data_IF_766240126656
#
_entry.id   IF_766240126656
#
_cell.length_a   1.000
_cell.length_b   1.000
_cell.length_c   1.000
_cell.angle_alpha   90.00
_cell.angle_beta   90.00
_cell.angle_gamma   90.00
#
_symmetry.space_group_name_H-M   'P 1'
#
loop_
_entity.id
_entity.type
_entity.pdbx_description
1 polymer ?
#
# COMPACT_ATOMS: atom_id res chain seq x y z
N UNK A 1 -12.35 25.20 3.27
CA UNK A 1 -11.40 25.04 3.79
C UNK A 1 -10.15 25.74 3.13
N UNK A 2 -9.87 25.67 2.21
CA UNK A 2 -8.25 26.23 1.45
C UNK A 2 -8.30 27.73 1.67
N UNK A 3 -9.42 28.43 1.38
CA UNK A 3 -9.48 29.88 1.94
C UNK A 3 -9.37 30.37 3.17
N UNK A 4 -9.71 29.12 3.83
CA UNK A 4 -10.07 29.77 5.52
C UNK A 4 -8.46 29.66 5.82
N UNK A 5 -7.42 28.70 5.57
CA UNK A 5 -6.10 28.49 5.47
C UNK A 5 -5.17 29.43 4.88
N UNK A 6 -5.46 30.03 3.96
CA UNK A 6 -4.49 31.14 3.65
C UNK A 6 -5.18 32.79 4.07
N UNK A 7 -6.47 32.48 4.94
CA UNK A 7 -6.72 33.75 5.76
C UNK A 7 -5.94 33.43 6.54
N UNK A 8 -6.04 32.39 6.93
CA UNK A 8 -5.43 31.98 8.90
C UNK A 8 -3.98 32.69 8.39
N UNK A 9 -3.29 31.90 7.29
CA UNK A 9 -1.83 32.34 7.31
C UNK A 9 -1.08 33.94 6.83
N UNK A 10 -2.56 34.52 6.46
CA UNK A 10 -2.46 36.09 6.25
C UNK A 10 -2.31 36.68 7.78
N UNK A 11 -3.54 36.75 8.60
CA UNK A 11 -3.72 37.28 9.63
C UNK A 11 -2.41 37.23 11.05
N UNK A 12 -1.96 35.48 10.67
CA UNK A 12 -0.27 35.62 11.45
C UNK A 12 0.82 35.70 10.89
N UNK A 13 0.52 36.51 9.24
CA UNK A 13 1.16 36.89 9.05
C UNK A 13 1.97 38.55 9.74
N UNK A 14 0.53 39.25 9.79
CA UNK A 14 0.60 40.80 9.85
C UNK A 14 0.98 40.80 11.84
N UNK A 15 0.88 39.87 12.56
CA UNK A 15 0.84 39.44 13.57
C UNK A 15 2.23 39.56 13.63
N UNK A 16 3.36 38.89 12.99
CA UNK A 16 4.36 38.47 13.14
C UNK A 16 5.31 39.37 12.33
N UNK A 17 4.93 40.65 11.95
CA UNK A 17 5.48 41.57 11.58
C UNK A 17 5.75 41.48 9.98
N UNK A 18 4.55 40.46 9.39
CA UNK A 18 4.84 40.13 8.20
C UNK A 18 4.27 40.95 6.68
N UNK A 19 4.82 42.10 5.91
CA UNK A 19 3.36 42.53 5.13
C UNK A 19 2.30 41.65 4.69
N UNK A 20 1.10 42.11 4.55
CA UNK A 20 -0.20 41.50 4.50
C UNK A 20 0.04 41.12 2.52
N UNK A 21 -0.27 39.85 2.19
CA UNK A 21 -0.87 39.25 0.70
C UNK A 21 -1.54 40.40 -0.17
N UNK A 22 -1.17 40.93 -0.93
CA UNK A 22 -2.40 41.86 -1.46
C UNK A 22 -3.47 40.39 -2.27
N UNK A 23 -4.53 41.03 -1.59
CA UNK A 23 -5.99 40.45 -2.04
C UNK A 23 -5.88 39.20 -3.25
N UNK A 24 -5.64 39.89 -4.23
CA UNK A 24 -5.42 39.54 -5.74
C UNK A 24 -4.99 38.13 -5.65
N UNK A 25 -3.98 37.86 -4.89
CA UNK A 25 -3.40 36.82 -4.61
C UNK A 25 -3.54 35.48 -3.38
N UNK A 26 -3.97 36.45 -2.73
CA UNK A 26 -4.70 35.19 -1.62
C UNK A 26 -6.34 34.54 -2.14
N UNK A 27 -6.76 35.11 -3.53
CA UNK A 27 -7.94 34.44 -4.20
C UNK A 27 -7.45 33.77 -5.36
N UNK A 28 -6.15 34.21 -6.17
CA UNK A 28 -5.90 33.49 -7.11
C UNK A 28 -5.06 31.87 -6.80
N UNK A 29 -4.23 32.11 -5.42
CA UNK A 29 -3.50 30.68 -4.85
C UNK A 29 -4.83 29.69 -4.80
N UNK A 30 -5.85 29.94 -3.98
CA UNK A 30 -6.93 28.75 -4.13
C UNK A 30 -7.50 28.41 -5.09
N UNK A 31 -7.42 29.36 -6.05
CA UNK A 31 -8.51 29.13 -7.25
C UNK A 31 -7.19 28.22 -7.98
N UNK A 32 -5.98 28.00 -8.59
CA UNK A 32 -5.18 27.65 -9.10
C UNK A 32 -5.46 26.15 -8.25
N UNK A 33 -4.64 26.31 -7.11
CA UNK A 33 -4.66 24.76 -6.08
C UNK A 33 -5.92 24.27 -6.36
N UNK A 34 -7.37 24.47 -6.63
CA UNK A 34 -8.04 23.84 -7.21
C UNK A 34 -8.35 23.54 -7.98
N UNK A 35 -8.18 24.03 -8.92
CA UNK A 35 -7.76 23.83 -11.00
C UNK A 35 -6.58 22.58 -11.43
N UNK A 36 -6.10 22.83 -10.49
CA UNK A 36 -4.92 21.60 -10.58
C UNK A 36 -5.37 20.44 -9.79
N UNK A 37 -5.90 20.51 -8.66
CA UNK A 37 -6.46 19.04 -7.93
C UNK A 37 -7.83 18.35 -8.98
N UNK A 38 -8.54 19.57 -9.34
CA UNK A 38 -9.96 18.98 -10.00
C UNK A 38 -9.01 18.39 -11.78
N UNK A 39 -8.17 18.82 -12.23
CA UNK A 39 -7.76 18.40 -13.70
C UNK A 39 -6.68 17.27 -13.30
N UNK A 40 -6.18 16.85 -12.15
CA UNK A 40 -5.43 15.56 -11.50
C UNK A 40 -6.43 14.60 -11.24
N UNK A 41 -8.03 14.96 -11.24
CA UNK A 41 -8.96 14.12 -11.01
C UNK A 41 -8.97 13.67 -9.66
N UNK A 42 -8.86 14.66 -8.59
CA UNK A 42 -8.97 14.69 -7.34
C UNK A 42 -10.40 13.99 -6.94
N UNK A 43 -11.04 14.57 -7.54
CA UNK A 43 -13.03 14.83 -7.27
C UNK A 43 -12.98 13.69 -8.08
N UNK A 44 -12.58 12.87 -9.14
CA UNK A 44 -13.38 12.16 -9.66
C UNK A 44 -14.31 10.67 -8.91
N UNK A 45 -14.82 10.25 -8.68
CA UNK A 45 -15.48 9.26 -8.29
C UNK A 45 -14.57 7.53 -8.41
N UNK A 46 -14.22 7.61 -7.22
CA UNK A 46 -13.11 6.20 -7.24
C UNK A 46 -13.78 4.94 -6.22
N UNK A 47 -13.57 3.96 -6.97
CA UNK A 47 -14.11 2.67 -5.95
C UNK A 47 -13.09 2.48 -4.91
N UNK A 48 -11.45 2.85 -4.66
CA UNK A 48 -10.73 2.79 -3.94
C UNK A 48 -10.60 3.99 -3.02
N UNK A 49 -10.72 4.40 -1.90
CA UNK A 49 -9.96 5.23 -1.03
C UNK A 49 -8.45 5.05 -1.24
N UNK A 50 -7.62 6.08 -1.46
CA UNK A 50 -6.78 5.90 -2.08
C UNK A 50 -5.67 7.68 -1.25
N UNK A 51 -6.15 7.27 0.11
CA UNK A 51 -5.23 8.59 0.90
C UNK A 51 -4.50 9.43 1.09
N UNK A 52 -3.25 8.44 1.13
CA UNK A 52 -2.28 8.70 0.50
C UNK A 52 -1.91 8.80 -0.77
N UNK A 53 -2.40 8.87 -1.69
CA UNK A 53 -2.49 8.94 -3.09
C UNK A 53 -2.89 10.28 -3.45
N UNK A 54 -4.05 10.56 -2.51
CA UNK A 54 -4.89 11.93 -2.60
C UNK A 54 -3.43 13.04 -1.92
N UNK A 55 -2.84 12.49 -0.76
CA UNK A 55 -2.50 13.48 -0.42
C UNK A 55 -1.14 14.00 -1.16
N UNK A 56 -0.46 12.95 -2.25
CA UNK A 56 0.66 13.06 -2.84
C UNK A 56 0.63 14.85 -3.97
N UNK A 57 -1.36 14.17 -4.65
CA UNK A 57 -1.99 15.16 -5.03
C UNK A 57 -2.27 16.30 -4.68
N UNK A 58 -2.43 16.44 -3.44
CA UNK A 58 -2.66 17.73 -2.85
C UNK A 58 -1.37 18.49 -2.63
N UNK A 59 -0.39 18.21 -2.11
CA UNK A 59 1.37 18.79 -1.73
C UNK A 59 1.22 19.13 -3.04
N UNK A 60 1.67 18.30 -4.33
CA UNK A 60 1.98 18.77 -5.89
C UNK A 60 1.27 19.71 -6.07
N UNK A 61 -0.04 20.00 -5.99
CA UNK A 61 -0.73 20.75 -6.79
C UNK A 61 -0.59 22.10 -6.14
N UNK A 62 -0.44 21.98 -4.80
CA UNK A 62 -0.07 23.65 -3.77
C UNK A 62 1.00 23.90 -4.14
N UNK A 63 2.22 23.17 -4.32
CA UNK A 63 3.56 23.58 -4.89
C UNK A 63 3.36 23.77 -6.13
N UNK A 64 2.98 23.36 -6.78
CA UNK A 64 2.83 23.98 -8.82
C UNK A 64 2.11 25.22 -8.29
N UNK A 65 0.77 25.63 -7.53
CA UNK A 65 0.09 27.09 -7.57
C UNK A 65 1.22 28.17 -7.09
N UNK A 66 1.73 27.22 -5.85
CA UNK A 66 3.02 28.31 -5.19
C UNK A 66 4.07 28.76 -6.33
N UNK A 67 4.23 28.13 -7.17
CA UNK A 67 5.55 28.26 -7.85
C UNK A 67 4.82 29.26 -9.09
N UNK A 68 3.78 29.32 -9.42
CA UNK A 68 3.26 30.42 -10.84
C UNK A 68 3.22 31.36 -9.71
N UNK A 69 2.58 30.93 -8.89
CA UNK A 69 2.02 32.65 -8.14
C UNK A 69 3.70 33.46 -7.84
N UNK A 70 4.35 32.55 -7.36
CA UNK A 70 5.92 32.68 -6.73
C UNK A 70 6.25 33.61 -7.87
N UNK A 71 6.32 33.29 -8.74
CA UNK A 71 7.03 33.31 -10.22
C UNK A 71 6.57 35.23 -10.89
N UNK A 72 5.15 35.08 -11.07
CA UNK A 72 4.57 35.83 -11.45
C UNK A 72 4.39 37.37 -10.68
N UNK A 73 4.53 36.66 -9.55
CA UNK A 73 5.12 37.95 -8.37
C UNK A 73 6.17 38.82 -8.11
N UNK A 74 7.41 38.23 -8.36
CA UNK A 74 8.67 38.55 -8.68
C UNK A 74 8.51 39.12 -10.09
N UNK A 75 7.86 39.10 -10.79
CA UNK A 75 8.17 39.68 -12.32
C UNK A 75 7.54 40.86 -12.13
N UNK A 76 6.05 40.79 -11.34
CA UNK A 76 5.01 41.81 -10.90
C UNK A 76 5.49 43.21 -10.01
N UNK A 77 6.27 42.82 -9.20
CA UNK A 77 6.80 43.54 -7.76
C UNK A 77 7.78 43.44 -7.31
N UNK A 78 8.34 44.36 -7.41
CA UNK A 78 10.34 44.37 -6.74
C UNK A 78 9.86 44.15 -4.84
N UNK A 79 9.29 42.77 -4.28
CA UNK A 79 9.00 43.05 -3.22
C UNK A 79 9.42 42.27 -2.04
N UNK A 80 10.67 42.44 -1.28
CA UNK A 80 11.46 41.09 -0.72
C UNK A 80 10.56 40.56 0.27
N UNK A 81 9.35 40.58 0.52
CA UNK A 81 8.97 39.67 1.26
C UNK A 81 8.00 38.60 0.51
N UNK A 82 7.97 38.36 -0.75
CA UNK A 82 7.33 37.69 -1.67
C UNK A 82 7.02 35.93 -1.39
N UNK A 83 8.69 36.01 -1.51
CA UNK A 83 9.07 34.31 -1.07
C UNK A 83 8.53 34.04 -0.13
N UNK A 84 9.24 34.57 1.34
CA UNK A 84 8.52 34.59 2.59
C UNK A 84 6.74 34.19 2.66
N UNK A 85 6.36 35.19 2.43
CA UNK A 85 4.48 35.23 1.97
C UNK A 85 3.75 33.96 1.22
N UNK A 86 4.48 33.76 0.02
CA UNK A 86 4.15 32.44 -0.67
C UNK A 86 4.34 30.93 -0.39
N UNK A 87 5.64 31.02 0.14
CA UNK A 87 6.22 29.79 1.00
C UNK A 87 5.06 29.90 2.43
N UNK A 88 4.65 30.69 2.95
CA UNK A 88 3.96 30.76 4.27
C UNK A 88 2.57 30.32 3.99
N UNK A 89 1.99 30.91 2.91
CA UNK A 89 0.38 30.68 2.49
C UNK A 89 0.86 28.92 1.95
N UNK A 90 1.68 28.39 0.86
CA UNK A 90 2.03 27.60 0.95
C UNK A 90 1.44 26.27 1.99
N UNK A 91 2.94 26.93 3.14
CA UNK A 91 2.37 25.31 3.70
C UNK A 91 1.68 25.58 5.16
N UNK A 92 0.79 26.67 5.03
CA UNK A 92 -0.40 26.52 5.79
C UNK A 92 -1.66 25.73 5.22
N UNK A 93 -1.92 26.27 3.91
CA UNK A 93 -2.64 25.65 2.90
C UNK A 93 -2.34 24.27 2.57
N UNK A 94 -0.90 23.58 2.50
CA UNK A 94 -0.96 22.38 2.83
C UNK A 94 -1.49 21.44 3.81
N UNK A 95 -0.82 21.90 5.00
CA UNK A 95 -1.19 21.97 6.30
C UNK A 95 -2.80 21.37 6.78
N UNK A 96 -3.85 22.52 6.00
CA UNK A 96 -5.00 22.36 6.21
C UNK A 96 -5.68 21.77 4.99
N UNK A 97 -5.33 21.45 4.04
CA UNK A 97 -5.75 20.88 2.88
C UNK A 97 -5.36 18.91 3.34
N UNK A 98 -4.19 18.23 3.92
CA UNK A 98 -3.40 16.98 4.25
C UNK A 98 -4.73 16.80 5.38
N UNK A 99 -4.81 18.22 6.79
CA UNK A 99 -5.08 17.06 7.73
C UNK A 99 -7.03 16.98 7.53
N UNK A 100 -7.56 18.19 6.73
CA UNK A 100 -9.18 18.12 6.16
C UNK A 100 -8.86 16.88 5.20
N UNK A 101 -8.20 16.50 4.34
CA UNK A 101 -8.18 15.19 3.77
C UNK A 101 -8.58 13.86 4.19
N UNK A 102 -7.65 13.72 5.28
CA UNK A 102 -7.11 12.95 5.94
C UNK A 102 -8.46 12.66 6.86
N UNK A 103 -9.07 14.16 7.49
CA UNK A 103 -10.23 13.70 8.26
C UNK A 103 -11.50 13.19 7.28
N UNK A 104 -11.44 13.71 6.30
CA UNK A 104 -12.64 13.36 5.35
C UNK A 104 -12.58 11.86 4.88
N UNK A 105 -11.63 11.83 4.57
CA UNK A 105 -11.31 9.76 4.16
C UNK A 105 -11.34 9.08 5.71
N UNK A 106 -11.06 9.18 6.96
CA UNK A 106 -11.03 8.46 8.13
C UNK A 106 -12.94 8.73 8.04
N UNK A 107 -13.46 9.60 8.04
CA UNK A 107 -15.12 10.07 8.07
C UNK A 107 -15.77 8.85 7.23
N UNK A 108 -15.34 8.64 5.27
CA UNK A 108 -15.64 8.14 4.73
C UNK A 108 -15.27 6.08 5.00
N UNK A 109 -14.09 6.30 5.46
CA UNK A 109 -14.13 4.98 5.95
C UNK A 109 -14.40 4.02 7.10
N UNK A 110 -15.08 4.84 8.17
CA UNK A 110 -15.77 4.79 8.92
C UNK A 110 -17.35 4.03 8.74
N UNK A 111 -17.56 5.00 7.76
CA UNK A 111 -18.85 5.39 7.17
C UNK A 111 -19.10 3.53 6.33
N UNK A 112 -18.06 3.33 5.50
CA UNK A 112 -18.18 2.67 4.83
C UNK A 112 -18.25 1.30 5.44
N UNK A 113 -17.18 1.27 6.49
CA UNK A 113 -17.11 0.07 7.66
C UNK A 113 -18.57 -0.09 8.46
N UNK A 114 -19.18 1.38 8.73
CA UNK A 114 -20.63 0.99 9.63
C UNK A 114 -21.75 0.50 8.70
N UNK A 115 -21.37 0.09 7.05
CA UNK A 115 -22.42 -0.23 5.92
C UNK A 115 -22.85 1.17 5.43
N UNK A 116 -22.47 2.33 5.86
CA UNK A 116 -23.87 3.73 6.00
C UNK A 116 -23.46 4.29 4.36
N UNK A 117 -22.26 3.64 3.95
CA UNK A 117 -21.99 4.30 2.68
C UNK A 117 -21.16 2.88 1.67
N UNK A 118 -22.11 2.40 1.48
CA UNK A 118 -21.86 1.08 0.85
C UNK A 118 -22.49 0.88 -0.65
N UNK A 119 -21.87 0.24 -1.59
CA UNK A 119 -22.53 0.56 -2.77
C UNK A 119 -23.06 -1.49 -3.24
N UNK A 120 -24.25 -1.61 -3.08
CA UNK A 120 -24.58 -2.96 -3.54
C UNK A 120 -24.34 -3.48 -4.60
N UNK A 121 -23.17 -4.79 -4.77
CA UNK A 121 -22.64 -5.06 -5.82
C UNK A 121 -22.85 -6.12 -6.34
N UNK A 122 -22.68 -6.71 -7.58
CA UNK A 122 -23.93 -8.02 -8.31
C UNK A 122 -22.51 -8.61 -8.71
N UNK A 123 -22.35 -10.13 -8.70
CA UNK A 123 -20.99 -10.47 -9.28
C UNK A 123 -21.28 -11.24 -10.44
N UNK A 124 -20.83 -10.97 -11.80
CA UNK A 124 -21.82 -12.07 -12.75
C UNK A 124 -20.96 -12.72 -12.62
N UNK A 125 -20.88 -13.97 -12.81
CA UNK A 125 -19.97 -15.21 -13.01
C UNK A 125 -19.94 -15.94 -11.61
N UNK A 126 -20.14 -17.02 -11.27
CA UNK A 126 -19.87 -17.76 -9.93
C UNK A 126 -18.85 -18.95 -9.93
N UNK A 127 -18.04 -18.67 -10.83
CA UNK A 127 -17.20 -19.67 -11.09
C UNK A 127 -16.24 -19.23 -10.11
N UNK A 128 -14.94 -19.93 -9.40
CA UNK A 128 -13.37 -19.61 -8.72
C UNK A 128 -13.42 -18.54 -8.42
N UNK A 129 -13.04 -17.70 -9.79
CA UNK A 129 -12.70 -15.95 -10.09
C UNK A 129 -13.94 -15.05 -9.21
N UNK A 130 -15.23 -15.13 -9.82
CA UNK A 130 -16.14 -14.83 -9.01
C UNK A 130 -16.36 -14.91 -7.74
N UNK A 131 -16.35 -16.08 -7.06
CA UNK A 131 -16.19 -16.40 -5.17
C UNK A 131 -15.11 -15.71 -4.91
N UNK A 132 -13.70 -15.94 -5.23
CA UNK A 132 -12.48 -15.10 -4.91
C UNK A 132 -13.01 -13.44 -4.99
N UNK A 133 -13.46 -13.25 -6.24
CA UNK A 133 -13.68 -11.61 -6.16
C UNK A 133 -15.07 -11.32 -5.06
N UNK A 134 -15.96 -12.42 -4.71
CA UNK A 134 -17.32 -11.90 -3.96
C UNK A 134 -16.54 -11.88 -1.86
N UNK A 135 -15.82 -13.63 -2.00
CA UNK A 135 -14.71 -12.99 -0.87
C UNK A 135 -14.17 -12.10 -0.24
N UNK A 136 -13.33 -11.81 -1.04
CA UNK A 136 -12.55 -10.43 -1.39
C UNK A 136 -13.44 -8.77 -1.07
N UNK A 137 -14.30 -8.81 -1.36
CA UNK A 137 -15.39 -7.85 -1.10
C UNK A 137 -16.11 -7.95 0.33
N UNK A 138 -16.32 -9.18 0.70
CA UNK A 138 -16.48 -9.34 2.36
C UNK A 138 -15.90 -9.26 3.35
N UNK A 139 -14.52 -9.17 2.73
CA UNK A 139 -12.92 -9.38 3.77
C UNK A 139 -12.81 -7.78 3.80
N UNK A 140 -13.30 -7.07 3.15
CA UNK A 140 -12.88 -5.58 2.65
C UNK A 140 -13.76 -4.98 2.52
N UNK A 141 -14.73 -4.55 3.33
CA UNK A 141 -15.84 -3.81 3.62
C UNK A 141 -15.45 -2.21 3.43
N UNK A 142 -14.13 -1.57 3.44
CA UNK A 142 -13.52 -0.15 3.49
C UNK A 142 -13.47 -0.29 1.86
N UNK A 143 -14.13 -0.86 1.11
CA UNK A 143 -13.75 -1.04 -0.67
C UNK A 143 -15.36 -0.22 -1.06
N UNK A 144 -16.33 -0.10 0.44
CA UNK A 144 -17.57 0.50 -0.02
C UNK A 144 -18.27 -0.28 -0.96
N UNK A 145 -17.74 -1.86 -1.47
CA UNK A 145 -18.60 -2.52 -2.36
C UNK A 145 -19.37 -3.41 -1.62
N UNK A 146 -20.34 -3.97 -1.25
CA UNK A 146 -21.02 -5.03 -0.78
C UNK A 146 -21.90 -5.71 -1.66
N UNK A 147 -20.77 -6.79 -1.54
CA UNK A 147 -21.33 -7.76 -2.38
C UNK A 147 -23.25 -8.63 -2.32
N UNK A 148 -23.89 -8.89 -3.35
CA UNK A 148 -25.17 -9.23 -2.76
C UNK A 148 -25.81 -10.58 -3.41
N UNK A 149 -25.13 -10.85 -4.33
CA UNK A 149 -25.53 -12.33 -4.80
C UNK A 149 -24.59 -12.34 -6.08
N UNK A 150 -24.65 -13.83 -7.04
CA UNK A 150 -24.62 -13.77 -8.24
C UNK A 150 -25.40 -13.91 -9.45
N UNK A 151 -24.76 -13.68 -10.41
CA UNK A 151 -25.52 -14.16 -11.80
C UNK A 151 -24.68 -15.27 -12.46
N UNK A 152 -25.55 -15.88 -12.59
CA UNK A 152 -24.77 -17.53 -13.47
C UNK A 152 -25.60 -18.47 -13.74
N UNK A 153 -25.57 -18.50 -15.67
CA UNK A 153 -26.47 -20.11 -16.00
C UNK A 153 -26.63 -21.17 -15.50
N UNK A 154 -25.16 -21.90 -15.01
CA UNK A 154 -24.35 -22.49 -14.46
C UNK A 154 -23.34 -23.02 -13.59
N UNK A 155 -23.92 -22.19 -12.69
CA UNK A 155 -23.07 -22.19 -11.42
C UNK A 155 -22.36 -23.24 -11.09
N UNK A 156 -21.01 -22.97 -10.93
CA UNK A 156 -20.38 -24.38 -9.93
C UNK A 156 -20.97 -24.87 -8.62
N UNK A 157 -21.00 -26.12 -8.11
CA UNK A 157 -21.39 -26.32 -7.14
C UNK A 157 -20.40 -25.86 -5.98
N UNK A 158 -21.61 -25.12 -5.21
CA UNK A 158 -21.55 -24.54 -3.84
C UNK A 158 -20.56 -25.26 -3.18
N UNK A 159 -19.25 -24.15 -2.76
CA UNK A 159 -18.41 -24.91 -1.80
C UNK A 159 -19.19 -24.99 -0.25
N UNK A 160 -18.70 -25.66 0.75
CA UNK A 160 -19.48 -25.13 1.88
C UNK A 160 -19.03 -24.11 2.39
N UNK A 161 -18.56 -23.11 2.28
CA UNK A 161 -18.04 -22.22 2.42
C UNK A 161 -18.58 -20.46 1.57
N UNK A 162 -19.69 -20.74 0.84
CA UNK A 162 -20.33 -19.89 -0.31
C UNK A 162 -21.28 -19.16 0.63
N UNK A 163 -21.20 -18.13 1.05
CA UNK A 163 -22.06 -17.08 1.49
C UNK A 163 -23.26 -16.37 0.88
N UNK A 164 -23.34 -16.20 -0.15
CA UNK A 164 -23.93 -15.64 -1.12
C UNK A 164 -24.63 -16.63 -2.11
N UNK A 165 -26.35 -15.82 -2.19
CA UNK A 165 -26.73 -16.86 -3.54
C UNK A 165 -26.56 -16.18 -4.94
N UNK A 166 -26.71 -17.56 -5.89
CA UNK A 166 -26.95 -17.12 -6.84
C UNK A 166 -28.73 -16.90 -7.18
N UNK A 167 -28.78 -15.22 -7.95
CA UNK A 167 -30.01 -14.21 -7.62
C UNK A 167 -30.49 -14.79 -9.32
N UNK A 168 -30.08 -15.28 -10.30
CA UNK A 168 -30.58 -15.72 -11.81
C UNK A 168 -29.11 -15.88 -12.65
N UNK A 169 -29.43 -15.59 -14.15
CA UNK A 169 -28.56 -15.85 -15.01
C UNK A 169 -28.75 -14.33 -15.43
N UNK A 170 -27.74 -13.77 -16.47
CA UNK A 170 -27.77 -13.15 -17.04
C UNK A 170 -28.79 -11.97 -17.46
N UNK A 171 -29.81 -13.45 -17.96
CA UNK A 171 -31.35 -11.96 -18.50
C UNK A 171 -31.68 -12.13 -17.29
N UNK A 172 -31.78 -12.11 -16.34
CA UNK A 172 -32.51 -11.38 -14.41
C UNK A 172 -31.77 -10.86 -14.20
N UNK A 173 -30.62 -9.88 -14.70
CA UNK A 173 -30.10 -8.71 -14.40
C UNK A 173 -30.82 -7.46 -14.12
N UNK A 174 -31.91 -7.10 -14.97
CA UNK A 174 -32.81 -5.92 -14.36
C UNK A 174 -33.66 -6.10 -13.55
N UNK A 175 -34.17 -7.00 -13.44
CA UNK A 175 -35.04 -7.87 -11.96
C UNK A 175 -34.08 -7.58 -10.62
N UNK A 176 -33.11 -8.20 -10.97
CA UNK A 176 -31.76 -8.23 -9.66
C UNK A 176 -31.78 -7.10 -9.39
N UNK A 177 -31.04 -6.11 -9.98
CA UNK A 177 -30.69 -4.87 -10.20
C UNK A 177 -31.55 -3.86 -9.31
N UNK A 178 -32.86 -3.99 -10.17
CA UNK A 178 -34.30 -3.23 -9.10
C UNK A 178 -34.74 -3.96 -7.72
N UNK A 179 -34.55 -5.52 -7.36
CA UNK A 179 -34.88 -5.63 -5.99
C UNK A 179 -33.62 -5.62 -5.35
N UNK A 180 -32.66 -5.46 -5.78
CA UNK A 180 -31.51 -5.29 -4.91
C UNK A 180 -31.02 -4.21 -4.76
N UNK A 181 -31.31 -3.14 -5.65
CA UNK A 181 -31.07 -1.77 -5.65
C UNK A 181 -29.14 -1.69 -5.85
N UNK A 182 -28.62 -2.50 -6.93
CA UNK A 182 -27.65 -2.91 -7.50
C UNK A 182 -26.96 -1.25 -8.18
N UNK A 183 -25.57 -0.82 -7.59
CA UNK A 183 -24.91 0.08 -8.09
C UNK A 183 -24.03 -0.22 -8.85
N UNK A 184 -23.76 -1.19 -8.90
CA UNK A 184 -22.03 -1.92 -9.43
C UNK A 184 -22.60 -3.23 -9.75
N UNK A 185 -21.52 -3.56 -10.83
CA UNK A 185 -21.76 -4.99 -11.74
C UNK A 185 -20.04 -5.07 -11.53
N UNK A 186 -19.49 -6.44 -11.21
CA UNK A 186 -18.12 -7.20 -11.61
C UNK A 186 -18.58 -8.09 -12.46
N UNK A 187 -18.12 -7.87 -13.71
CA UNK A 187 -17.56 -9.15 -14.51
C UNK A 187 -16.54 -10.11 -14.22
N UNK A 188 -17.06 -10.76 -14.01
CA UNK A 188 -15.88 -11.86 -13.43
C UNK A 188 -15.83 -13.03 -15.01
N UNK A 189 -14.87 -14.14 -14.63
CA UNK A 189 -14.72 -15.55 -15.50
C UNK A 189 -16.00 -15.89 -15.74
N UNK A 190 -16.99 -15.61 -16.60
CA UNK A 190 -17.77 -16.45 -17.20
C UNK A 190 -17.52 -17.46 -18.67
N UNK A 191 -18.31 -18.60 -18.62
CA UNK A 191 -18.07 -19.25 -19.78
C UNK A 191 -18.88 -18.91 -21.17
N UNK A 192 -19.61 -17.71 -20.58
CA UNK A 192 -20.57 -16.80 -21.85
C UNK A 192 -20.19 -16.17 -23.03
N UNK A 193 -20.79 -16.45 -24.22
CA UNK A 193 -20.07 -15.51 -24.92
C UNK A 193 -20.24 -13.76 -24.86
N UNK A 194 -18.96 -13.73 -25.57
CA UNK A 194 -18.28 -12.38 -25.57
C UNK A 194 -19.83 -11.28 -26.16
N UNK A 195 -20.91 -11.90 -27.00
CA UNK A 195 -21.90 -11.16 -26.84
C UNK A 195 -23.02 -11.06 -26.11
N UNK A 196 -22.99 -11.72 -25.37
CA UNK A 196 -23.88 -11.94 -23.79
C UNK A 196 -23.51 -10.96 -22.66
N UNK A 197 -21.83 -11.05 -22.38
CA UNK A 197 -21.05 -9.79 -21.99
C UNK A 197 -21.29 -8.32 -22.36
N UNK A 198 -21.20 -8.84 -23.69
CA UNK A 198 -21.30 -7.04 -24.14
C UNK A 198 -22.61 -6.47 -24.23
N UNK A 199 -24.11 -7.63 -24.13
CA UNK A 199 -25.30 -7.32 -23.98
C UNK A 199 -25.29 -6.90 -22.45
N UNK A 200 -25.14 -7.51 -21.03
CA UNK A 200 -25.09 -7.19 -19.71
C UNK A 200 -24.18 -6.05 -19.58
N UNK A 201 -23.51 -5.35 -20.20
CA UNK A 201 -22.17 -4.34 -20.37
C UNK A 201 -23.55 -2.99 -20.49
N UNK A 202 -23.49 -3.17 -21.70
CA UNK A 202 -24.86 -1.81 -22.78
C UNK A 202 -26.09 -1.93 -21.69
N UNK A 203 -26.59 -3.01 -21.06
CA UNK A 203 -27.36 -3.38 -20.20
C UNK A 203 -27.52 -2.60 -18.57
N UNK A 204 -26.48 -2.56 -18.33
CA UNK A 204 -26.19 -1.57 -16.82
C UNK A 204 -25.72 -0.50 -17.48
N UNK A 205 -25.19 0.27 -18.30
CA UNK A 205 -25.29 1.57 -18.62
C UNK A 205 -25.96 1.95 -18.72
N UNK A 206 -27.67 1.56 -19.42
CA UNK A 206 -28.71 1.95 -19.74
C UNK A 206 -29.41 1.98 -18.17
N UNK A 207 -29.33 1.29 -17.22
CA UNK A 207 -29.47 1.31 -16.14
C UNK A 207 -28.78 2.08 -15.19
N UNK A 208 -27.98 2.83 -15.54
CA UNK A 208 -27.18 3.63 -14.61
C UNK A 208 -26.21 3.10 -13.79
N UNK A 209 -25.69 1.79 -13.81
CA UNK A 209 -25.04 0.76 -13.19
C UNK A 209 -23.70 0.80 -13.61
N UNK A 210 -23.07 1.20 -12.56
CA UNK A 210 -21.63 0.85 -12.46
C UNK A 210 -20.94 -0.70 -13.14
N UNK A 211 -19.92 -0.76 -14.46
CA UNK A 211 -19.04 -1.90 -14.57
C UNK A 211 -17.72 -1.79 -14.03
N UNK A 212 -17.42 -2.95 -13.42
CA UNK A 212 -15.74 -3.50 -13.51
C UNK A 212 -15.95 -4.67 -14.32
N UNK A 213 -14.38 -4.91 -15.08
CA UNK A 213 -14.48 -6.27 -15.11
C UNK A 213 -12.69 -6.60 -14.44
N UNK A 214 -13.03 -8.01 -14.03
CA UNK A 214 -12.03 -8.83 -13.81
C UNK A 214 -11.31 -9.14 -15.54
N UNK A 215 -9.90 -8.78 -15.24
CA UNK A 215 -9.80 -8.90 -16.96
C UNK A 215 -8.91 -10.82 -16.81
N UNK A 216 -9.30 -11.47 -18.05
CA UNK A 216 -8.46 -12.82 -17.94
C UNK A 216 -7.06 -13.36 -17.88
N UNK A 217 -6.26 -12.15 -17.60
CA UNK A 217 -4.86 -12.49 -17.11
C UNK A 217 -4.44 -11.65 -16.01
N UNK A 218 -5.26 -11.80 -15.13
CA UNK A 218 -5.19 -10.56 -13.73
C UNK A 218 -4.42 -11.40 -13.19
N UNK A 219 -3.78 -12.46 -13.47
CA UNK A 219 -2.43 -13.35 -12.23
C UNK A 219 -1.29 -12.50 -12.83
N UNK A 220 -1.14 -12.11 -13.75
CA UNK A 220 -0.61 -11.07 -14.38
C UNK A 220 -0.67 -9.53 -15.03
N UNK A 221 -1.78 -9.48 -14.77
CA UNK A 221 -2.01 -7.75 -15.01
C UNK A 221 -1.75 -7.57 -13.83
N UNK A 222 -0.68 -7.43 -13.33
CA UNK A 222 -0.51 -6.32 -11.99
C UNK A 222 0.90 -5.82 -12.01
N UNK A 223 0.11 -4.61 -13.21
CA UNK A 223 1.48 -3.51 -13.52
C UNK A 223 0.88 -2.41 -13.70
N UNK A 224 1.38 -1.42 -13.91
CA UNK A 224 1.20 0.00 -15.12
C UNK A 224 0.34 -0.73 -16.42
N UNK A 225 -1.18 -0.54 -16.29
CA UNK A 225 -1.78 -1.23 -17.75
C UNK A 225 -1.91 -0.14 -18.39
N UNK A 226 -1.72 -0.02 -19.14
CA UNK A 226 -2.40 1.38 -20.31
C UNK A 226 -3.27 0.89 -20.83
N UNK A 227 -4.28 1.72 -21.20
CA UNK A 227 -5.04 1.71 -22.64
C UNK A 227 -4.29 2.65 -24.02
N UNK A 228 -4.01 1.30 -24.78
CA UNK A 228 -3.82 2.63 -26.35
C UNK A 228 -4.72 2.13 -27.07
N UNK A 229 -5.14 2.78 -28.36
CA UNK A 229 -5.85 2.60 -29.46
C UNK A 229 -5.24 2.09 -31.05
N UNK A 230 -5.37 1.46 -31.14
CA UNK A 230 -4.52 0.66 -32.49
C UNK A 230 -6.60 0.70 -33.26
N UNK A 231 -6.14 2.04 -34.33
CA UNK A 231 -7.45 1.78 -35.22
C UNK A 231 -8.31 1.56 -34.65
N UNK A 232 -9.06 2.29 -33.77
CA UNK A 232 -10.19 2.02 -32.19
C UNK A 232 -10.35 0.61 -31.92
N UNK A 233 -9.17 0.07 -32.09
CA UNK A 233 -9.30 -1.34 -31.35
C UNK A 233 -8.32 -1.01 -29.91
N UNK A 234 -8.81 -1.22 -28.58
CA UNK A 234 -8.44 -1.09 -27.80
C UNK A 234 -7.52 -1.88 -27.23
N UNK A 235 -5.97 -2.00 -27.19
CA UNK A 235 -5.03 -2.34 -26.64
C UNK A 235 -4.37 -2.27 -24.84
N UNK A 236 -4.30 -3.64 -24.09
CA UNK A 236 -3.80 -3.35 -23.11
C UNK A 236 -2.21 -3.67 -23.17
N UNK A 237 -1.71 -2.54 -22.78
CA UNK A 237 -0.05 -2.37 -22.86
C UNK A 237 0.46 -3.00 -21.35
N UNK A 238 0.79 -3.93 -20.93
CA UNK A 238 1.29 -4.12 -19.83
C UNK A 238 3.05 -3.86 -19.75
N UNK A 239 3.21 -2.78 -19.01
CA UNK A 239 4.82 -2.27 -18.97
C UNK A 239 5.03 -3.05 -17.55
N UNK A 240 6.18 -3.98 -17.77
CA UNK A 240 6.51 -4.67 -16.68
C UNK A 240 7.88 -3.56 -15.90
N UNK A 241 7.79 -3.60 -14.77
CA UNK A 241 9.10 -2.92 -13.92
C UNK A 241 10.00 -3.99 -14.23
N UNK A 242 10.95 -2.90 -14.68
CA UNK A 242 12.59 -3.83 -14.78
C UNK A 242 13.37 -3.30 -13.63
N UNK A 243 13.63 -3.98 -12.47
CA UNK A 243 14.47 -4.09 -11.66
C UNK A 243 15.73 -3.59 -11.48
N UNK A 244 16.41 -3.93 -12.86
CA UNK A 244 17.61 -3.14 -13.52
C UNK A 244 17.65 -1.95 -13.78
N UNK A 245 16.60 -1.36 -14.36
CA UNK A 245 16.80 0.20 -14.50
C UNK A 245 17.41 1.07 -13.52
N UNK A 246 17.59 2.06 -14.06
CA UNK A 246 18.76 3.26 -13.46
C UNK A 246 17.87 3.97 -12.25
N UNK A 247 15.94 3.49 -12.24
CA UNK A 247 15.37 4.35 -11.43
C UNK A 247 15.42 3.16 -9.97
N UNK A 248 16.17 1.84 -10.10
CA UNK A 248 16.45 0.88 -9.13
C UNK A 248 17.64 1.65 -8.79
N UNK A 249 18.50 1.93 -9.35
CA UNK A 249 20.03 2.01 -8.84
C UNK A 249 20.20 3.34 -7.93
N UNK A 250 19.24 4.44 -8.79
CA UNK A 250 18.55 5.98 -7.40
C UNK A 250 18.12 5.01 -6.35
N UNK A 251 17.25 4.36 -6.66
CA UNK A 251 16.56 3.90 -4.96
C UNK A 251 17.57 3.15 -3.93
N UNK A 252 18.41 2.61 -4.23
CA UNK A 252 19.16 1.95 -3.74
C UNK A 252 20.54 2.82 -3.27
N UNK A 253 20.59 3.66 -3.68
CA UNK A 253 21.39 4.84 -3.59
C UNK A 253 20.81 5.96 -2.38
N UNK A 254 20.10 5.82 -3.00
CA UNK A 254 19.05 6.92 -1.72
C UNK A 254 18.47 6.17 -0.36
N UNK A 255 18.54 4.68 -0.48
CA UNK A 255 18.53 3.84 0.56
C UNK A 255 19.64 3.73 1.62
N UNK A 256 20.74 3.63 1.09
CA UNK A 256 21.86 3.55 1.58
C UNK A 256 22.29 5.14 2.55
N UNK A 257 21.69 6.85 1.75
CA UNK A 257 21.96 7.28 2.58
C UNK A 257 20.85 7.53 3.41
N UNK A 258 19.82 7.40 3.19
CA UNK A 258 18.81 7.36 4.13
C UNK A 258 19.46 6.31 5.67
N UNK A 259 19.94 5.20 5.00
CA UNK A 259 20.43 4.33 6.50
C UNK A 259 21.38 4.67 6.59
N UNK A 260 22.32 5.21 6.26
CA UNK A 260 23.46 6.00 7.23
C UNK A 260 23.17 6.86 8.07
N UNK A 261 21.82 7.75 7.61
CA UNK A 261 21.29 9.18 8.21
C UNK A 261 20.23 8.55 9.33
N UNK A 262 19.74 7.02 9.34
CA UNK A 262 19.28 6.11 10.48
C UNK A 262 20.27 5.70 11.53
N UNK A 263 21.17 5.23 10.48
CA UNK A 263 21.88 4.44 12.06
C UNK A 263 22.65 5.64 12.94
N UNK A 264 22.85 6.98 12.51
CA UNK A 264 23.47 7.63 13.11
C UNK A 264 22.76 7.90 14.27
N UNK A 265 21.25 8.74 13.63
CA UNK A 265 19.88 9.09 14.58
C UNK A 265 19.93 7.70 15.50
N UNK A 266 19.49 6.45 15.52
CA UNK A 266 19.34 5.73 16.03
C UNK A 266 20.43 4.76 17.09
N UNK A 267 21.76 5.50 16.65
CA UNK A 267 22.35 4.85 17.63
C UNK A 267 22.85 4.87 19.42
N UNK A 268 22.36 6.04 19.64
CA UNK A 268 22.05 5.57 20.62
C UNK A 268 21.29 4.76 21.89
N UNK A 269 19.97 4.36 20.99
CA UNK A 269 19.14 3.19 21.09
C UNK A 269 19.77 2.16 20.91
N UNK A 270 20.64 1.89 19.63
CA UNK A 270 21.45 0.70 19.94
C UNK A 270 22.63 0.36 20.69
N UNK A 271 23.16 1.68 20.82
CA UNK A 271 24.05 1.32 22.37
C UNK A 271 23.13 0.65 23.50
N UNK A 272 22.00 1.83 24.27
CA UNK A 272 21.44 1.05 24.75
C UNK A 272 21.16 -0.74 24.73
N UNK A 273 20.56 -1.00 23.54
CA UNK A 273 20.38 -2.25 23.43
C UNK A 273 21.19 -3.29 23.44
N UNK A 274 22.61 -2.87 22.77
CA UNK A 274 23.63 -3.54 23.21
C UNK A 274 24.25 -4.00 24.20
N UNK A 275 24.40 -2.49 25.41
CA UNK A 275 24.45 -2.95 26.70
C UNK A 275 23.71 -3.90 27.25
N UNK A 276 22.03 -3.33 26.89
CA UNK A 276 21.07 -4.34 27.96
C UNK A 276 21.33 -6.29 27.33
N UNK A 277 21.52 -6.51 25.62
CA UNK A 277 21.51 -8.14 25.42
C UNK A 277 22.80 -8.14 25.78
N UNK A 278 24.28 -7.60 26.50
CA UNK A 278 25.32 -7.87 26.84
C UNK A 278 24.71 -8.18 28.69
N UNK A 279 24.13 -7.39 28.86
CA UNK A 279 24.05 -7.49 30.48
C UNK A 279 23.05 -8.68 31.02
N UNK A 280 22.57 -8.98 30.13
CA UNK A 280 21.16 -10.17 30.54
C UNK A 280 21.65 -11.42 29.26
N UNK A 281 22.46 -11.25 28.58
CA UNK A 281 22.03 -12.56 27.52
C UNK A 281 24.02 -12.83 27.27
N UNK A 282 24.55 -11.85 27.52
CA UNK A 282 26.26 -12.45 27.30
C UNK A 282 26.75 -12.23 25.65
N UNK A 283 27.72 -12.57 25.39
CA UNK A 283 28.32 -13.11 23.43
C UNK A 283 27.26 -14.16 23.65
N UNK A 284 26.92 -13.38 22.13
CA UNK A 284 27.07 -12.80 21.29
C UNK A 284 25.95 -12.03 20.94
N UNK A 285 26.25 -10.34 21.00
CA UNK A 285 25.47 -9.19 20.73
C UNK A 285 24.07 -9.27 19.78
N UNK A 286 24.89 -9.67 18.37
CA UNK A 286 24.27 -9.94 17.47
C UNK A 286 23.68 -11.60 16.70
N UNK A 287 22.82 -11.32 16.86
CA UNK A 287 22.75 -12.88 16.04
C UNK A 287 22.71 -12.68 14.36
N UNK A 288 23.32 -13.39 13.98
CA UNK A 288 23.39 -13.33 12.17
C UNK A 288 22.45 -14.82 11.33
N UNK A 289 22.06 -14.93 10.59
CA UNK A 289 21.32 -16.01 9.56
C UNK A 289 21.55 -15.85 7.60
N UNK A 290 21.78 -16.24 7.72
CA UNK A 290 21.88 -16.94 5.77
C UNK A 290 20.04 -16.51 5.79
N UNK A 291 20.18 -15.42 4.84
CA UNK A 291 19.25 -15.03 3.58
C UNK A 291 19.03 -15.23 2.71
N UNK A 292 18.03 -15.35 1.99
CA UNK A 292 18.17 -15.38 0.07
C UNK A 292 17.76 -13.80 -0.02
N UNK A 293 18.55 -12.79 -0.80
CA UNK A 293 18.19 -11.41 -1.38
C UNK A 293 17.93 -11.41 -2.88
N UNK A 294 18.80 -11.04 -3.57
CA UNK A 294 18.45 -10.43 -5.04
C UNK A 294 18.76 -11.25 -5.39
N UNK A 295 17.86 -11.90 -6.57
CA UNK A 295 18.35 -13.00 -7.60
C UNK A 295 18.66 -14.53 -6.99
N UNK A 296 18.08 -14.87 -5.70
CA UNK A 296 18.55 -15.80 -4.97
C UNK A 296 20.42 -15.62 -4.38
N UNK A 297 21.21 -14.50 -4.30
CA UNK A 297 22.14 -14.35 -3.58
C UNK A 297 21.54 -14.38 -2.39
N UNK A 298 22.49 -15.61 -1.65
CA UNK A 298 22.82 -15.58 0.26
C UNK A 298 23.61 -14.14 0.95
N UNK A 299 22.82 -13.92 1.50
CA UNK A 299 23.39 -12.53 2.76
C UNK A 299 23.16 -12.79 4.20
N UNK A 300 24.26 -12.64 5.50
CA UNK A 300 23.78 -12.81 6.99
C UNK A 300 22.82 -11.07 6.99
N UNK A 301 21.76 -11.77 7.45
CA UNK A 301 20.95 -10.70 8.26
C UNK A 301 21.75 -10.64 9.61
N UNK A 302 21.73 -8.98 9.91
CA UNK A 302 21.39 -8.81 11.29
C UNK A 302 20.77 -8.74 12.03
N UNK A 303 20.74 -8.92 13.16
CA UNK A 303 19.63 -8.58 14.46
C UNK A 303 20.16 -8.33 15.70
N UNK A 304 19.59 -7.87 16.82
CA UNK A 304 19.87 -8.06 17.96
C UNK A 304 19.62 -9.84 18.63
N UNK A 305 20.21 -10.18 19.62
CA UNK A 305 19.44 -11.71 19.87
C UNK A 305 18.82 -11.53 20.90
N UNK A 306 17.89 -11.76 20.83
CA UNK A 306 16.62 -11.74 21.78
C UNK A 306 15.78 -13.22 21.94
N UNK A 307 16.79 -14.28 22.08
CA UNK A 307 16.43 -15.74 22.39
C UNK A 307 17.88 -16.41 23.13
N UNK A 308 17.68 -16.85 24.43
CA UNK A 308 18.80 -17.53 24.37
C UNK A 308 19.00 -18.61 23.53
N UNK A 309 20.39 -19.25 23.82
CA UNK A 309 20.91 -20.69 23.60
C UNK A 309 19.67 -21.71 23.85
N UNK A 310 19.27 -22.50 23.30
CA UNK A 310 18.52 -23.95 23.18
C UNK A 310 19.30 -24.54 24.57
N UNK A 311 18.73 -25.39 25.58
CA UNK A 311 18.79 -26.11 26.59
C UNK A 311 18.50 -27.50 25.78
N UNK A 312 19.33 -28.54 26.24
CA UNK A 312 18.85 -29.80 26.10
C UNK A 312 17.47 -30.17 25.85
N UNK A 313 17.02 -30.59 24.95
CA UNK A 313 15.43 -31.54 24.65
C UNK A 313 15.02 -30.34 24.07
N UNK A 314 15.34 -29.27 23.90
CA UNK A 314 14.13 -28.03 23.06
C UNK A 314 14.33 -27.92 21.96
N UNK A 315 13.52 -28.54 21.50
CA UNK A 315 13.23 -27.66 19.64
C UNK A 315 13.46 -26.82 19.23
N UNK A 316 14.35 -26.90 18.15
CA UNK A 316 14.53 -25.22 17.63
C UNK A 316 13.75 -25.29 16.30
N UNK A 317 13.30 -26.50 15.61
CA UNK A 317 12.86 -26.54 14.39
C UNK A 317 11.25 -25.81 14.15
N UNK A 318 11.35 -25.62 13.16
CA UNK A 318 9.92 -24.66 12.58
C UNK A 318 8.96 -25.49 11.96
N UNK A 319 7.51 -26.35 12.70
CA UNK A 319 7.08 -26.27 11.78
C UNK A 319 6.18 -25.69 11.69
N UNK A 320 5.91 -25.62 10.07
CA UNK A 320 4.89 -25.42 9.55
C UNK A 320 3.81 -25.45 8.38
N UNK A 321 2.60 -25.30 9.22
CA UNK A 321 1.81 -26.36 7.99
C UNK A 321 1.75 -25.64 6.78
N UNK A 322 1.17 -26.41 5.80
CA UNK A 322 0.75 -26.33 4.52
C UNK A 322 0.62 -24.84 4.49
N UNK A 323 0.91 -24.15 3.30
CA UNK A 323 0.18 -23.08 2.47
C UNK A 323 0.86 -21.64 3.88
N UNK A 324 1.57 -21.85 4.79
CA UNK A 324 1.55 -20.97 5.91
C UNK A 324 3.08 -20.28 5.79
N UNK A 325 3.49 -18.92 5.98
CA UNK A 325 4.81 -18.47 5.86
C UNK A 325 5.43 -18.62 7.29
N UNK A 326 7.02 -18.96 7.22
CA UNK A 326 7.49 -18.60 8.17
C UNK A 326 7.18 -17.61 9.12
N UNK A 327 7.23 -17.00 10.37
CA UNK A 327 7.42 -16.25 11.51
C UNK A 327 7.26 -16.46 12.63
N UNK A 328 6.86 -15.65 13.39
CA UNK A 328 6.88 -15.61 15.33
C UNK A 328 8.04 -16.53 15.82
N UNK A 329 8.00 -17.29 16.62
CA UNK A 329 8.98 -18.20 17.42
C UNK A 329 9.35 -19.62 16.73
N UNK A 330 10.23 -19.69 16.56
CA UNK A 330 10.51 -20.97 15.85
C UNK A 330 10.84 -22.42 17.15
N UNK A 331 10.25 -23.07 17.19
CA UNK A 331 10.59 -24.20 18.07
C UNK A 331 10.01 -23.23 19.54
N UNK A 332 10.38 -24.26 20.46
CA UNK A 332 10.09 -23.84 21.83
C UNK A 332 10.31 -22.04 21.69
N UNK A 333 9.73 -21.52 22.89
CA UNK A 333 10.03 -20.34 23.25
C UNK A 333 10.74 -20.03 24.20
N UNK A 334 11.91 -19.17 23.73
CA UNK A 334 13.61 -19.33 24.53
C UNK A 334 13.51 -17.60 24.45
N UNK A 335 12.44 -16.34 24.52
CA UNK A 335 12.62 -15.15 24.57
C UNK A 335 12.68 -15.01 25.98
N UNK A 336 13.99 -14.00 26.03
CA UNK A 336 14.51 -13.09 27.09
C UNK A 336 12.99 -12.17 27.44
N UNK A 337 12.89 -11.33 29.03
CA UNK A 337 11.70 -10.43 29.11
C UNK A 337 12.20 -9.30 28.14
N UNK A 338 13.85 -9.36 28.11
CA UNK A 338 14.55 -7.94 27.10
C UNK A 338 14.27 -8.21 26.03
N UNK A 339 14.56 -9.80 25.45
CA UNK A 339 13.87 -10.08 23.63
C UNK A 339 12.84 -9.66 23.51
N UNK A 340 11.81 -10.70 24.13
CA UNK A 340 9.93 -9.46 23.83
C UNK A 340 9.60 -8.52 23.97
N UNK A 341 10.46 -7.47 24.49
CA UNK A 341 11.03 -5.85 24.20
C UNK A 341 11.19 -5.16 22.88
N UNK A 342 12.45 -5.83 22.98
CA UNK A 342 12.87 -5.45 21.85
C UNK A 342 12.61 -6.02 20.66
N UNK A 343 11.52 -7.15 20.68
CA UNK A 343 11.12 -8.10 19.40
C UNK A 343 9.32 -6.64 19.30
N UNK A 344 8.95 -6.53 20.46
CA UNK A 344 7.89 -6.28 19.88
C UNK A 344 8.08 -4.35 19.85
N UNK A 345 8.93 -3.71 19.49
CA UNK A 345 9.56 -2.48 19.10
C UNK A 345 9.95 -2.57 18.25
N UNK A 346 10.14 -3.50 17.62
CA UNK A 346 11.08 -3.52 16.54
C UNK A 346 12.66 -2.95 16.43
N UNK A 347 13.44 -3.05 18.01
CA UNK A 347 14.53 -2.75 18.03
C UNK A 347 15.37 -3.68 17.40
N UNK A 348 15.13 -5.04 17.71
CA UNK A 348 16.28 -6.01 17.64
C UNK A 348 16.52 -6.46 15.58
N UNK A 349 15.51 -5.27 14.84
CA UNK A 349 15.87 -5.30 13.69
C UNK A 349 16.55 -4.20 12.82
N UNK A 350 16.85 -3.06 14.35
CA UNK A 350 17.61 -1.62 13.59
C UNK A 350 19.37 -2.01 13.12
N UNK A 351 20.14 -3.25 13.54
CA UNK A 351 20.82 -3.71 12.97
C UNK A 351 21.11 -3.94 11.28
N UNK A 352 20.02 -4.31 10.70
CA UNK A 352 19.76 -4.71 9.78
C UNK A 352 19.82 -2.99 8.58
N UNK A 353 19.87 -2.10 9.06
CA UNK A 353 20.51 -0.52 8.42
C UNK A 353 21.85 -0.90 8.20
N UNK A 354 22.64 -1.44 8.37
CA UNK A 354 24.14 -2.03 8.25
C UNK A 354 24.19 -3.00 7.13
N UNK A 355 23.32 -3.78 6.52
CA UNK A 355 22.75 -4.37 6.06
C UNK A 355 22.23 -3.96 4.13
N UNK A 356 21.59 -2.65 4.85
CA UNK A 356 21.26 -1.62 3.56
C UNK A 356 22.68 -1.04 3.58
N UNK A 357 23.26 -0.37 4.08
CA UNK A 357 24.06 0.12 4.39
C UNK A 357 25.41 -0.69 3.38
N UNK A 358 25.82 -1.75 3.41
CA UNK A 358 26.31 -2.78 2.76
C UNK A 358 25.71 -2.58 1.51
N UNK A 359 24.69 -2.46 1.01
CA UNK A 359 23.35 -2.88 -0.18
C UNK A 359 23.64 -4.78 -0.39
N UNK A 360 23.65 -4.80 0.50
CA UNK A 360 22.88 -6.47 0.86
C UNK A 360 21.26 -6.81 1.26
N UNK A 361 20.91 -5.43 1.61
CA UNK A 361 19.72 -5.27 1.58
C UNK A 361 18.76 -3.30 1.20
N UNK A 362 17.37 -3.88 1.32
CA UNK A 362 16.95 -1.87 0.95
C UNK A 362 15.94 -2.02 2.21
N UNK A 363 16.02 -0.66 2.03
CA UNK A 363 14.79 -0.02 3.12
C UNK A 363 13.66 -0.83 3.31
N UNK A 364 12.93 -0.85 1.29
CA UNK A 364 11.51 -1.27 1.22
C UNK A 364 11.67 -2.24 0.48
N UNK A 365 11.17 -3.42 0.49
CA UNK A 365 11.27 -4.68 -0.38
C UNK A 365 10.40 -6.32 0.33
N UNK A 366 10.24 -6.92 -0.48
CA UNK A 366 9.95 -8.26 -0.11
C UNK A 366 11.12 -8.50 1.17
N UNK A 367 10.21 -9.39 2.68
CA UNK A 367 11.44 -9.67 3.51
C UNK A 367 11.87 -11.46 3.39
N UNK A 368 13.13 -10.87 3.59
CA UNK A 368 14.11 -12.04 3.01
C UNK A 368 13.64 -13.13 3.87
N UNK A 369 13.63 -14.47 3.12
CA UNK A 369 13.49 -16.00 3.72
C UNK A 369 14.85 -16.59 3.67
N UNK A 370 14.35 -17.69 4.63
CA UNK A 370 16.13 -18.91 4.92
C UNK A 370 16.04 -19.63 3.19
N UNK A 371 17.18 -19.75 3.03
CA UNK A 371 17.48 -20.53 1.51
C UNK A 371 16.50 -21.73 1.40
N UNK A 372 16.60 -22.70 2.43
CA UNK A 372 15.66 -23.76 3.11
C UNK A 372 14.43 -23.73 2.49
N UNK A 373 13.79 -22.32 2.92
CA UNK A 373 12.12 -21.76 2.35
C UNK A 373 12.25 -21.76 0.89
N UNK A 374 13.12 -21.17 0.49
CA UNK A 374 13.61 -20.90 -0.70
C UNK A 374 12.63 -21.82 -1.89
N UNK A 375 13.55 -22.67 -1.82
CA UNK A 375 13.30 -23.81 -2.76
C UNK A 375 11.93 -24.52 -2.66
N UNK A 376 12.03 -24.69 -1.13
CA UNK A 376 10.49 -25.39 -1.06
C UNK A 376 9.01 -24.71 -1.60
N UNK A 377 8.82 -23.79 -0.80
CA UNK A 377 8.15 -22.66 -1.65
C UNK A 377 8.30 -21.73 -2.85
N UNK A 378 9.05 -22.37 -3.41
CA UNK A 378 9.07 -22.11 -5.24
C UNK A 378 8.07 -23.40 -5.77
N UNK A 379 8.45 -24.93 -5.70
CA UNK A 379 7.73 -25.60 -5.64
C UNK A 379 6.07 -25.45 -5.23
N UNK A 380 5.29 -24.78 -4.02
CA UNK A 380 4.08 -24.89 -3.43
C UNK A 380 3.38 -23.65 -3.86
N UNK A 381 4.05 -22.04 -4.34
CA UNK A 381 3.39 -21.33 -4.57
C UNK A 381 3.86 -20.82 -5.82
N UNK A 382 2.67 -20.40 -6.36
CA UNK A 382 3.10 -19.68 -8.33
C UNK A 382 3.55 -18.65 -7.77
N UNK A 383 4.79 -17.97 -8.38
CA UNK A 383 5.56 -16.76 -8.60
C UNK A 383 5.84 -16.43 -7.87
N UNK A 384 6.47 -17.61 -6.63
CA UNK A 384 7.11 -17.65 -5.67
C UNK A 384 8.64 -16.80 -6.35
N UNK A 385 9.35 -17.59 -6.56
CA UNK A 385 10.64 -16.92 -7.49
C UNK A 385 10.53 -15.31 -7.43
N UNK A 386 9.78 -14.93 -7.89
CA UNK A 386 9.58 -13.10 -8.19
C UNK A 386 9.53 -12.55 -7.78
N UNK A 387 9.42 -13.07 -6.45
CA UNK A 387 9.71 -11.90 -5.49
C UNK A 387 10.98 -11.66 -5.30
N UNK A 388 12.10 -12.02 -5.30
CA UNK A 388 13.47 -12.19 -5.43
C UNK A 388 14.10 -11.25 -6.67
N UNK A 389 13.32 -10.79 -7.60
CA UNK A 389 13.88 -9.72 -8.42
C UNK A 389 14.55 -8.43 -7.99
N UNK A 390 13.97 -8.18 -6.68
CA UNK A 390 14.80 -6.78 -6.04
C UNK A 390 15.07 -7.17 -4.76
N UNK A 391 16.29 -6.57 -4.31
CA UNK A 391 16.48 -6.41 -2.96
C UNK A 391 15.57 -6.74 -1.64
N UNK A 392 16.04 -7.34 -0.75
CA UNK A 392 15.06 -7.56 0.30
C UNK A 392 14.81 -6.69 1.15
N UNK A 393 13.80 -6.15 2.02
CA UNK A 393 13.76 -4.94 2.42
C UNK A 393 13.52 -5.24 3.57
N UNK A 394 13.41 -4.33 4.80
CA UNK A 394 13.43 -4.07 6.24
C UNK A 394 11.93 -4.20 6.51
N UNK A 395 11.17 -3.38 5.65
CA UNK A 395 9.96 -3.08 5.38
C UNK A 395 9.29 -3.43 4.43
N UNK A 396 8.07 -4.49 4.18
CA UNK A 396 7.69 -4.49 2.72
C UNK A 396 5.79 -3.85 2.33
N UNK A 397 5.46 -4.28 1.34
CA UNK A 397 4.24 -4.12 1.32
C UNK A 397 3.44 -4.83 2.16
N UNK A 398 3.61 -6.37 1.64
CA UNK A 398 2.98 -7.46 2.36
C UNK A 398 3.31 -6.91 4.14
N UNK A 399 3.89 -6.65 4.64
CA UNK A 399 4.37 -6.54 5.98
C UNK A 399 3.46 -5.08 6.74
N UNK A 400 3.48 -4.49 5.73
CA UNK A 400 2.28 -2.81 6.61
C UNK A 400 0.82 -3.15 6.38
N UNK A 401 0.27 -4.32 5.66
CA UNK A 401 -0.89 -4.96 5.47
C UNK A 401 -1.65 -6.13 6.60
N UNK A 402 -0.49 -6.37 7.39
CA UNK A 402 -0.58 -7.28 8.38
C UNK A 402 0.24 -8.53 8.08
N UNK A 403 0.60 -8.99 6.67
CA UNK A 403 0.88 -10.27 6.71
C UNK A 403 2.85 -10.71 7.33
N UNK A 404 2.63 -10.36 8.49
CA UNK A 404 3.89 -10.71 9.39
C UNK A 404 3.33 -12.29 9.84
N UNK A 405 4.55 -12.91 10.43
CA UNK A 405 4.25 -14.24 11.02
C UNK A 405 3.72 -15.54 10.21
N UNK A 406 3.12 -16.11 11.32
CA UNK A 406 2.43 -17.18 10.38
C UNK A 406 1.29 -16.65 9.96
N UNK A 407 1.22 -16.04 8.29
CA UNK A 407 0.03 -15.93 7.75
C UNK A 407 0.20 -16.47 6.43
N UNK A 408 -1.19 -16.31 5.40
CA UNK A 408 -0.98 -17.13 4.16
C UNK A 408 0.47 -16.79 3.32
N UNK A 409 0.53 -18.18 2.91
CA UNK A 409 2.30 -17.40 2.23
C UNK A 409 1.65 -17.02 0.80
N UNK A 410 0.65 -17.71 0.19
CA UNK A 410 0.00 -16.83 -1.08
C UNK A 410 -0.33 -15.15 -1.28
N UNK A 411 -0.60 -15.37 -0.49
CA UNK A 411 -1.34 -13.69 -0.20
C UNK A 411 -0.01 -12.73 -0.02
N UNK A 412 1.41 -12.96 0.46
CA UNK A 412 2.40 -12.59 0.75
C UNK A 412 3.09 -12.25 -0.27
N UNK A 413 2.93 -13.65 -1.07
CA UNK A 413 3.39 -13.84 -2.36
C UNK A 413 2.90 -12.93 -3.50
N UNK A 414 1.65 -12.60 -3.46
CA UNK A 414 1.19 -11.45 -4.23
C UNK A 414 0.98 -10.03 -4.00
N UNK A 415 1.19 -10.01 -3.01
CA UNK A 415 1.58 -8.33 -1.80
C UNK A 415 3.12 -7.96 -2.25
N UNK A 416 3.88 -9.08 -1.97
CA UNK A 416 5.17 -9.05 -2.61
C UNK A 416 5.35 -8.42 -4.08
N UNK A 417 4.59 -9.50 -5.07
CA UNK A 417 4.97 -9.08 -6.41
C UNK A 417 4.09 -7.96 -7.26
N UNK A 418 3.24 -7.79 -6.22
CA UNK A 418 2.51 -6.39 -6.48
C UNK A 418 3.51 -5.19 -6.44
N UNK A 419 3.84 -5.19 -4.88
CA UNK A 419 5.31 -4.02 -4.96
C UNK A 419 6.10 -3.95 -5.95
N UNK A 420 7.08 -5.14 -6.17
CA UNK A 420 7.67 -5.00 -7.44
C UNK A 420 7.13 -4.78 -8.63
N UNK A 421 5.81 -5.18 -9.15
CA UNK A 421 5.33 -5.08 -10.83
C UNK A 421 4.79 -3.41 -10.41
N UNK A 422 4.33 -2.58 -9.45
CA UNK A 422 3.88 -1.40 -9.27
C UNK A 422 4.90 0.05 -8.42
N UNK A 423 6.22 -0.34 -8.66
CA UNK A 423 7.25 0.30 -7.45
C UNK A 423 7.20 1.44 -8.41
N UNK A 424 7.32 2.50 -7.45
CA UNK A 424 7.63 4.02 -7.53
C UNK A 424 8.26 4.37 -6.23
N UNK A 425 9.32 4.98 -6.22
CA UNK A 425 9.91 6.18 -5.29
C UNK A 425 8.33 6.62 -4.00
N UNK A 426 7.55 6.76 -5.03
CA UNK A 426 6.23 7.15 -4.28
C UNK A 426 5.68 6.14 -3.06
N UNK A 427 5.81 4.70 -4.10
CA UNK A 427 5.38 3.49 -3.38
C UNK A 427 6.30 3.05 -1.59
N UNK A 428 7.36 3.41 -2.04
CA UNK A 428 8.38 3.44 -0.98
C UNK A 428 7.94 4.53 0.26
N UNK A 429 7.71 5.59 0.06
CA UNK A 429 7.46 6.47 1.14
C UNK A 429 6.48 6.16 1.78
N UNK A 430 5.26 5.47 0.98
CA UNK A 430 4.11 5.32 1.37
C UNK A 430 3.99 4.10 2.62
N UNK A 431 5.13 2.78 2.23
CA UNK A 431 5.34 1.97 3.00
C UNK A 431 6.20 2.79 3.96
N UNK A 432 7.34 3.52 4.14
CA UNK A 432 7.82 3.76 5.00
C UNK A 432 6.98 4.39 6.43
N UNK A 433 6.13 5.40 5.78
CA UNK A 433 5.09 6.17 6.61
C UNK A 433 4.08 5.15 7.03
N UNK A 434 3.68 3.67 6.64
CA UNK A 434 3.06 3.06 7.27
C UNK A 434 3.60 1.96 7.98
N UNK A 435 4.79 1.83 7.95
CA UNK A 435 5.41 0.99 8.76
C UNK A 435 5.78 1.73 10.11
N UNK A 436 5.87 3.03 9.98
CA UNK A 436 5.77 4.00 11.44
C UNK A 436 4.35 4.16 12.17
N UNK A 437 3.43 3.75 11.42
CA UNK A 437 2.12 3.58 11.77
C UNK A 437 1.85 2.46 12.58
N UNK A 438 2.39 1.43 12.04
CA UNK A 438 2.56 0.03 12.43
C UNK A 438 3.27 -0.80 13.51
N UNK A 439 4.20 0.21 13.61
CA UNK A 439 4.79 0.10 15.10
C UNK A 439 4.35 0.38 16.04
N UNK A 440 3.33 2.14 15.96
CA UNK A 440 3.22 2.71 16.93
C UNK A 440 1.41 1.83 17.30
N UNK A 441 1.37 0.95 16.32
CA UNK A 441 -0.06 0.15 16.61
C UNK A 441 0.41 -1.04 16.82
N UNK A 442 0.43 -1.85 17.65
CA UNK A 442 0.75 -3.41 17.70
C UNK A 442 -0.17 -4.11 16.96
N UNK A 443 0.20 -4.75 16.05
CA UNK A 443 -1.25 -5.39 15.35
C UNK A 443 -1.39 -6.73 16.42
N UNK A 444 -2.21 -7.44 17.09
CA UNK A 444 -3.01 -8.49 17.74
C UNK A 444 -2.37 -9.92 16.73
N UNK A 445 -1.56 -9.74 15.72
CA UNK A 445 -0.67 -10.69 15.41
C UNK A 445 0.47 -10.86 15.53
N UNK A 446 0.90 -11.34 17.17
CA UNK A 446 1.84 -12.51 17.86
C UNK A 446 1.76 -13.82 18.87
#
# INVERSE_FOLDING_TARGET
MLFAAVVVADLGASRAGVPSTPAFWLVAFPLLTFAFMAARGLYRPRVFLRVLDDLRVVVTSAALAAMIVLSLRIVAADDPWVAAQTARIWAFASVYLLAGRIVLSWGELQARRRGESVRPTLVVGAGKVGRLTARRLLEHPELGLKPVGYLDKEPLAAADDDRLPVLGASWDLDRVVREHGVRHVVLSFSTAPQSVLLAVMRRCQELGVEVSMVPRFYEKVVGHVGVEYLGGLPLLTAQPTNPRSWQFAVKYAADRLVAAFLLVLVAPIMLAATIGVWATMGRPIFFRQARAGRDGRVFEILKFRSMREPRDGESSALELPTGTAPGGVEGDDRRTRLGSFLRRTSVDELPQLWNVLRGEMSLVGPRPERPEYVKRFSEQVYRYGERHRVKAGISGWAQVHGLRGKTSLTDRVEWDNYYIENWSLWLDVKILLLTVLAIVRPSQAE
#
